data_IF_052930120372
#
_entry.id   IF_052930120372
#
_cell.length_a   1.000
_cell.length_b   1.000
_cell.length_c   1.000
_cell.angle_alpha   90.00
_cell.angle_beta   90.00
_cell.angle_gamma   90.00
#
_symmetry.space_group_name_H-M   'P 1'
#
loop_
_entity.id
_entity.type
_entity.pdbx_description
1 polymer ?
#
# COMPACT_ATOMS: atom_id res chain seq x y z
N UNK A 1 -26.38 8.76 45.02
CA UNK A 1 -25.76 9.96 43.90
C UNK A 1 -25.20 8.61 42.73
N UNK A 2 -26.24 8.33 42.12
CA UNK A 2 -26.49 7.07 41.56
C UNK A 2 -26.65 7.70 39.78
N UNK A 3 -25.47 9.20 39.41
CA UNK A 3 -25.57 10.02 38.57
C UNK A 3 -23.80 9.48 37.87
N UNK A 4 -23.67 8.17 37.97
CA UNK A 4 -22.11 7.87 37.65
C UNK A 4 -21.79 6.59 36.45
N UNK A 5 -23.31 5.85 36.21
CA UNK A 5 -22.93 5.30 35.20
C UNK A 5 -21.91 5.94 34.02
N UNK A 6 -21.23 5.43 33.88
CA UNK A 6 -20.33 5.95 32.61
C UNK A 6 -20.15 4.79 31.52
N UNK A 7 -21.02 4.43 30.82
CA UNK A 7 -21.20 3.76 29.71
C UNK A 7 -20.06 3.56 29.00
N UNK A 8 -19.62 5.13 28.14
CA UNK A 8 -18.42 4.97 27.59
C UNK A 8 -17.04 5.25 28.00
N UNK A 9 -16.93 5.41 29.22
CA UNK A 9 -15.46 5.15 29.77
C UNK A 9 -15.74 3.74 30.05
N UNK A 10 -16.20 2.64 30.58
CA UNK A 10 -16.61 1.05 30.83
C UNK A 10 -15.97 1.01 29.61
N UNK A 11 -16.70 0.94 28.43
CA UNK A 11 -16.85 0.31 26.97
C UNK A 11 -15.33 0.43 26.40
N UNK A 12 -14.86 1.86 26.54
CA UNK A 12 -13.52 2.23 26.13
C UNK A 12 -12.22 1.81 26.93
N UNK A 13 -12.81 1.53 28.22
CA UNK A 13 -11.68 1.11 29.40
C UNK A 13 -11.27 -0.99 28.87
N UNK A 14 -12.76 -1.10 28.53
CA UNK A 14 -12.51 -2.62 27.97
C UNK A 14 -11.64 -2.95 27.41
N UNK A 15 -11.91 -1.85 26.19
CA UNK A 15 -11.79 -2.17 24.61
C UNK A 15 -10.15 -1.46 24.60
N UNK A 16 -9.64 -1.06 24.79
CA UNK A 16 -8.35 -0.44 25.46
C UNK A 16 -7.27 -1.40 25.64
N UNK A 17 -8.20 -2.17 27.00
CA UNK A 17 -7.45 -3.04 27.56
C UNK A 17 -7.15 -4.44 27.34
N UNK A 18 -8.45 -4.84 25.85
CA UNK A 18 -8.40 -6.08 24.78
C UNK A 18 -7.63 -6.32 23.72
N UNK A 19 -7.55 -5.10 22.96
CA UNK A 19 -6.87 -4.48 22.20
C UNK A 19 -5.40 -4.44 22.16
N UNK A 20 -5.26 -4.20 23.34
CA UNK A 20 -3.59 -3.62 24.08
C UNK A 20 -3.44 -4.56 24.20
N UNK A 21 -3.99 -5.74 24.21
CA UNK A 21 -3.36 -6.96 24.86
C UNK A 21 -3.32 -7.78 23.61
N UNK A 22 -3.41 -8.05 22.17
CA UNK A 22 -3.57 -8.55 21.52
C UNK A 22 -2.30 -8.60 20.73
N UNK A 23 -1.20 -7.61 20.51
CA UNK A 23 0.22 -8.25 20.35
C UNK A 23 1.16 -8.72 21.34
N UNK A 24 0.84 -8.69 22.30
CA UNK A 24 1.55 -9.71 23.50
C UNK A 24 0.86 -11.03 22.97
N UNK A 25 -0.23 -11.48 22.86
CA UNK A 25 -0.81 -12.70 22.60
C UNK A 25 -0.14 -13.32 20.97
N UNK A 26 -0.28 -12.41 20.13
CA UNK A 26 0.06 -12.74 19.00
C UNK A 26 1.67 -13.38 19.06
N UNK A 27 2.52 -12.22 19.74
CA UNK A 27 4.05 -12.75 19.60
C UNK A 27 4.39 -14.52 21.22
N UNK A 28 3.43 -14.20 21.86
CA UNK A 28 2.92 -15.60 23.27
C UNK A 28 3.07 -16.71 21.71
N UNK A 29 1.86 -16.58 21.04
CA UNK A 29 1.37 -17.74 19.99
C UNK A 29 2.51 -18.34 19.39
N UNK A 30 3.27 -17.02 18.44
CA UNK A 30 4.71 -17.42 17.58
C UNK A 30 5.79 -18.13 18.27
N UNK A 31 5.88 -17.79 19.75
CA UNK A 31 7.10 -18.34 20.50
C UNK A 31 6.38 -20.10 21.18
N UNK A 32 5.19 -19.92 20.81
CA UNK A 32 4.63 -21.78 21.37
C UNK A 32 4.98 -22.94 19.72
N UNK A 33 4.93 -21.92 18.51
CA UNK A 33 5.17 -22.56 17.79
C UNK A 33 6.85 -22.93 17.41
N UNK A 34 7.77 -21.97 17.94
CA UNK A 34 9.46 -22.04 17.63
C UNK A 34 9.64 -23.00 18.71
N UNK A 35 10.65 -23.80 18.13
CA UNK A 35 11.88 -24.18 19.24
C UNK A 35 12.92 -23.41 19.96
N UNK A 36 13.16 -22.14 18.92
CA UNK A 36 14.42 -21.13 19.31
C UNK A 36 13.47 -19.41 19.34
N UNK A 37 13.17 -19.78 20.55
CA UNK A 37 12.84 -18.48 21.04
C UNK A 37 13.44 -17.25 21.52
N UNK A 38 14.53 -17.39 21.50
CA UNK A 38 15.44 -16.12 21.18
C UNK A 38 15.84 -15.75 19.94
N UNK A 39 15.39 -16.92 18.66
CA UNK A 39 15.82 -16.39 17.76
C UNK A 39 15.04 -15.59 17.00
N UNK A 40 13.74 -15.98 17.29
CA UNK A 40 11.94 -14.86 17.22
C UNK A 40 11.73 -13.63 17.40
N UNK A 41 12.51 -13.25 18.74
CA UNK A 41 12.50 -11.80 19.75
C UNK A 41 13.92 -10.90 19.22
N UNK A 42 14.78 -11.73 18.56
CA UNK A 42 15.62 -11.00 17.91
C UNK A 42 15.19 -10.46 16.37
N UNK A 43 14.31 -11.59 15.61
CA UNK A 43 13.89 -11.06 14.40
C UNK A 43 12.57 -9.79 14.56
N UNK A 44 12.15 -9.51 15.21
CA UNK A 44 11.35 -8.54 15.82
C UNK A 44 11.66 -7.24 15.58
N UNK A 45 11.45 -6.35 14.50
CA UNK A 45 11.96 -5.38 13.94
C UNK A 45 11.49 -4.20 15.22
N UNK A 46 12.37 -3.00 14.95
CA UNK A 46 12.01 -1.92 15.73
C UNK A 46 10.36 -1.78 15.40
N UNK A 47 10.03 -1.32 14.49
CA UNK A 47 8.66 -1.01 14.69
C UNK A 47 7.58 -2.03 15.82
N UNK A 48 8.03 -3.26 15.00
CA UNK A 48 7.12 -4.16 16.34
C UNK A 48 7.09 -3.95 17.78
N UNK A 49 8.35 -4.16 18.21
CA UNK A 49 8.54 -3.85 19.66
C UNK A 49 8.05 -2.15 20.18
N UNK A 50 8.15 -1.55 19.56
CA UNK A 50 7.43 -0.21 19.62
C UNK A 50 5.93 -0.13 19.87
N UNK A 51 5.37 -1.63 18.74
CA UNK A 51 4.11 -1.27 19.09
C UNK A 51 3.36 -2.22 19.67
N UNK A 52 4.08 -2.75 20.05
CA UNK A 52 3.93 -3.94 21.41
C UNK A 52 4.05 -3.06 22.89
N UNK A 53 5.19 -2.23 22.95
CA UNK A 53 5.10 -1.54 23.92
C UNK A 53 3.77 -0.24 23.92
N UNK A 54 3.32 0.33 23.11
CA UNK A 54 2.69 1.45 22.98
C UNK A 54 1.02 0.23 23.36
N UNK A 55 0.75 -0.84 22.69
CA UNK A 55 -0.05 -1.30 22.87
C UNK A 55 -0.48 -1.94 24.47
N UNK A 56 0.62 -1.63 25.16
CA UNK A 56 0.92 -2.37 26.43
C UNK A 56 0.52 -1.03 27.82
N UNK A 57 1.47 0.44 27.04
CA UNK A 57 0.76 1.29 27.77
C UNK A 57 -0.61 2.07 27.73
N UNK A 58 -1.37 1.25 26.62
CA UNK A 58 -2.86 1.53 25.87
C UNK A 58 -3.46 0.65 26.58
N UNK A 59 -3.36 -0.66 27.09
CA UNK A 59 -3.56 -1.79 28.01
C UNK A 59 -3.76 -0.91 29.31
N UNK A 60 -2.81 -0.84 29.53
CA UNK A 60 -2.27 -0.35 31.58
C UNK A 60 -3.57 1.46 31.09
N UNK A 61 -3.65 2.33 30.57
CA UNK A 61 -4.59 3.13 30.52
C UNK A 61 -5.88 2.79 30.43
N UNK A 62 -6.01 1.61 29.53
CA UNK A 62 -7.49 0.97 29.77
C UNK A 62 -8.31 0.02 31.13
N UNK A 63 -6.97 -0.32 31.72
CA UNK A 63 -7.20 -0.84 33.18
C UNK A 63 -7.46 0.49 33.90
N UNK A 64 -7.05 1.68 34.12
CA UNK A 64 -6.99 2.86 34.99
C UNK A 64 -8.31 3.52 34.86
N UNK A 65 -8.93 3.36 33.49
CA UNK A 65 -9.72 4.31 33.01
C UNK A 65 -11.29 2.80 33.70
N UNK A 66 -10.93 1.58 33.84
CA UNK A 66 -11.96 0.63 34.45
C UNK A 66 -11.72 0.60 35.88
N UNK A 67 -10.30 0.75 36.50
CA UNK A 67 -10.59 1.42 38.17
C UNK A 67 -11.25 2.63 38.44
N UNK A 68 -10.85 3.68 37.84
CA UNK A 68 -11.92 5.01 37.91
C UNK A 68 -13.44 4.92 37.97
N UNK A 69 -13.65 3.66 37.31
CA UNK A 69 -15.24 3.61 36.85
C UNK A 69 -16.04 3.17 37.94
N UNK A 70 -15.02 2.20 38.59
CA UNK A 70 -15.67 1.12 39.63
C UNK A 70 -15.08 1.88 41.41
N UNK A 71 -14.21 2.65 41.47
CA UNK A 71 -13.71 3.55 42.41
C UNK A 71 -14.22 4.12 42.90
N UNK A 72 -15.31 4.59 43.71
CA UNK A 72 -15.96 6.08 44.44
C UNK A 72 -14.55 6.79 44.77
N UNK A 73 -14.37 8.07 44.04
CA UNK A 73 -13.92 9.13 44.95
C UNK A 73 -14.48 10.51 44.99
N UNK A 74 -13.89 11.25 45.84
CA UNK A 74 -14.81 12.50 46.32
C UNK A 74 -13.93 13.21 44.10
N UNK A 75 -15.43 14.10 44.41
CA UNK A 75 -15.10 15.22 43.25
C UNK A 75 -13.43 16.05 42.66
N UNK A 76 -13.08 16.59 43.63
CA UNK A 76 -11.43 17.02 43.64
C UNK A 76 -10.40 15.71 43.07
N UNK A 77 -10.17 14.86 43.49
CA UNK A 77 -9.93 13.20 43.39
C UNK A 77 -10.29 13.14 42.09
N UNK A 78 -11.54 13.10 41.63
CA UNK A 78 -12.05 12.39 40.37
C UNK A 78 -11.85 13.47 38.93
N UNK A 79 -11.60 14.86 39.17
CA UNK A 79 -11.49 15.66 38.57
C UNK A 79 -9.99 15.61 38.20
N UNK A 80 -8.50 15.46 38.92
CA UNK A 80 -7.10 15.46 39.00
C UNK A 80 -7.11 14.16 38.02
N UNK A 81 -7.96 12.95 38.72
CA UNK A 81 -7.56 11.39 38.12
C UNK A 81 -7.89 11.98 36.38
N UNK A 82 -9.08 12.55 35.98
CA UNK A 82 -9.82 12.47 34.64
C UNK A 82 -8.72 13.27 33.90
N UNK A 83 -8.19 14.35 34.47
CA UNK A 83 -7.52 15.41 33.60
C UNK A 83 -5.69 14.73 33.36
N UNK A 84 -5.33 13.67 34.41
CA UNK A 84 -4.38 13.25 33.91
C UNK A 84 -4.12 11.80 33.32
N UNK A 85 -5.33 10.98 33.36
CA UNK A 85 -5.99 9.84 32.52
C UNK A 85 -6.06 10.33 31.00
N UNK A 86 -6.79 11.76 30.86
CA UNK A 86 -7.26 12.50 29.47
C UNK A 86 -6.03 12.73 28.82
N UNK A 87 -4.30 13.30 29.76
CA UNK A 87 -3.44 13.92 29.44
C UNK A 87 -2.31 12.60 28.85
N UNK A 88 -2.70 11.85 29.27
CA UNK A 88 -2.08 10.36 29.21
C UNK A 88 -2.43 9.34 28.34
N UNK A 89 -3.77 9.33 28.19
CA UNK A 89 -4.24 9.15 26.33
C UNK A 89 -4.10 9.87 25.19
N UNK A 90 -4.22 11.49 25.55
CA UNK A 90 -3.54 11.74 24.35
C UNK A 90 -2.15 11.51 24.05
N UNK A 91 -1.51 11.88 24.95
CA UNK A 91 0.05 11.43 24.50
C UNK A 91 0.12 10.39 24.01
N UNK A 92 -0.72 9.25 24.57
CA UNK A 92 -0.59 7.32 23.57
C UNK A 92 -1.01 7.28 22.26
N UNK A 93 -2.23 8.50 21.97
CA UNK A 93 -2.24 8.43 20.60
C UNK A 93 -1.91 8.97 19.56
N UNK A 94 -1.34 10.50 20.18
CA UNK A 94 -0.28 11.02 19.09
C UNK A 94 1.25 9.82 19.44
N UNK A 95 1.63 9.60 20.03
CA UNK A 95 2.60 8.07 19.56
C UNK A 95 2.06 7.06 18.90
N UNK A 96 0.68 7.26 19.34
CA UNK A 96 0.40 5.99 18.10
C UNK A 96 -0.05 6.38 16.23
N UNK A 97 -0.44 7.94 15.83
CA UNK A 97 -0.60 8.83 15.19
C UNK A 97 1.29 8.69 14.48
N UNK A 98 2.39 8.62 15.33
CA UNK A 98 3.23 9.58 14.64
C UNK A 98 4.33 7.65 14.40
N UNK A 99 3.91 6.48 15.13
CA UNK A 99 3.95 5.03 14.56
C UNK A 99 3.52 4.64 13.68
N UNK A 100 1.99 4.92 13.20
CA UNK A 100 1.45 4.51 11.87
C UNK A 100 2.03 5.54 11.06
N UNK A 101 1.94 6.96 11.20
CA UNK A 101 2.78 7.81 9.72
C UNK A 101 4.21 7.35 9.48
N UNK A 102 5.23 6.94 10.60
CA UNK A 102 6.39 6.22 10.45
C UNK A 102 6.24 4.79 9.97
N UNK A 103 5.32 3.92 9.86
CA UNK A 103 4.53 2.60 9.26
C UNK A 103 4.53 3.24 7.58
N UNK A 104 3.90 4.24 7.50
CA UNK A 104 3.44 4.64 5.96
C UNK A 104 4.44 5.12 5.55
N UNK A 105 4.99 5.62 5.88
CA UNK A 105 6.09 6.31 5.37
C UNK A 105 7.69 5.56 4.80
N UNK A 106 7.80 4.10 5.47
CA UNK A 106 8.41 3.17 5.24
C UNK A 106 8.09 2.20 4.51
N UNK A 107 6.97 2.36 3.93
CA UNK A 107 6.21 1.70 2.86
C UNK A 107 7.13 2.60 1.52
N UNK A 108 7.81 2.30 0.76
CA UNK A 108 8.87 3.15 0.11
C UNK A 108 8.04 3.34 -1.11
N UNK A 109 8.13 4.67 -1.87
CA UNK A 109 7.80 5.60 -2.61
C UNK A 109 7.34 4.05 -3.85
N UNK A 110 6.34 4.44 -4.74
CA UNK A 110 5.63 3.40 -5.69
C UNK A 110 6.36 2.81 -6.52
N UNK A 111 6.80 1.46 -6.04
CA UNK A 111 7.95 1.09 -6.95
C UNK A 111 6.41 0.13 -7.69
N UNK A 112 6.53 0.88 -9.18
CA UNK A 112 5.80 -0.20 -9.99
C UNK A 112 5.46 -1.34 -9.90
N UNK A 113 6.73 -2.02 -9.26
CA UNK A 113 6.69 -3.49 -9.49
C UNK A 113 6.50 -3.76 -8.30
N UNK A 114 5.34 -2.92 -7.22
CA UNK A 114 4.89 -3.42 -6.03
C UNK A 114 2.65 -4.09 -6.39
N UNK A 115 3.38 -5.42 -5.35
CA UNK A 115 2.08 -6.31 -6.02
C UNK A 115 1.21 -7.08 -5.01
N UNK A 116 0.20 -7.35 -4.46
CA UNK A 116 -0.43 -8.75 -3.74
C UNK A 116 -0.07 -9.82 -4.88
N UNK A 117 0.13 -9.72 -6.41
CA UNK A 117 0.14 -11.34 -7.16
C UNK A 117 0.86 -11.18 -7.92
N UNK A 118 1.39 -12.71 -8.31
CA UNK A 118 2.01 -12.81 -8.98
C UNK A 118 1.77 -12.77 -10.52
N UNK A 119 0.51 -13.20 -10.65
CA UNK A 119 0.01 -12.73 -12.14
C UNK A 119 -0.53 -11.36 -12.50
N UNK A 120 -0.79 -10.18 -11.82
CA UNK A 120 -0.40 -8.71 -12.12
C UNK A 120 0.90 -8.62 -12.45
N UNK A 121 1.64 -8.72 -11.99
CA UNK A 121 3.04 -8.56 -11.39
C UNK A 121 3.73 -9.17 -13.25
N UNK A 122 3.61 -10.29 -13.57
CA UNK A 122 3.50 -11.17 -15.10
C UNK A 122 3.08 -10.10 -16.15
N UNK A 123 2.00 -9.75 -15.67
CA UNK A 123 0.96 -8.88 -16.75
C UNK A 123 1.69 -7.57 -17.05
N UNK A 124 2.19 -6.78 -15.75
CA UNK A 124 2.93 -5.59 -15.54
C UNK A 124 4.55 -5.72 -16.85
N UNK A 125 5.02 -6.74 -16.45
CA UNK A 125 6.86 -7.16 -17.11
C UNK A 125 6.48 -7.04 -18.25
N UNK A 126 5.43 -8.37 -18.52
CA UNK A 126 5.31 -8.24 -20.19
C UNK A 126 4.63 -7.57 -20.62
N UNK A 127 4.13 -6.39 -20.44
CA UNK A 127 3.42 -5.21 -21.05
C UNK A 127 4.71 -4.56 -21.04
N UNK A 128 5.27 -3.73 -20.02
CA UNK A 128 6.51 -3.10 -20.24
C UNK A 128 7.33 -3.17 -21.22
N UNK A 129 7.74 -4.75 -20.78
CA UNK A 129 9.13 -5.32 -21.80
C UNK A 129 8.75 -5.22 -23.37
N UNK A 130 7.83 -6.01 -23.77
CA UNK A 130 7.14 -6.09 -24.79
C UNK A 130 6.57 -4.84 -25.85
N UNK A 131 6.46 -3.71 -25.08
CA UNK A 131 5.78 -2.60 -25.74
C UNK A 131 7.28 -1.93 -26.09
N UNK A 132 8.40 -1.89 -25.09
CA UNK A 132 9.70 -1.19 -25.22
C UNK A 132 10.64 -2.32 -26.33
N UNK A 133 10.27 -3.64 -26.19
CA UNK A 133 11.10 -3.75 -27.51
C UNK A 133 10.16 -4.04 -28.85
N UNK A 134 8.73 -4.04 -28.80
CA UNK A 134 8.31 -3.55 -29.86
C UNK A 134 8.67 -1.96 -30.34
N UNK A 135 8.77 -0.86 -29.66
CA UNK A 135 9.00 0.03 -29.86
C UNK A 135 10.39 0.23 -30.75
N UNK A 136 11.29 -0.73 -30.41
CA UNK A 136 12.64 -0.84 -30.54
C UNK A 136 12.80 -1.28 -31.87
N UNK A 137 11.49 -2.18 -31.83
CA UNK A 137 11.53 -2.78 -33.44
C UNK A 137 11.40 -2.42 -34.67
N UNK A 138 9.93 -1.03 -34.26
CA UNK A 138 9.28 -0.48 -35.01
C UNK A 138 10.13 1.07 -35.36
N UNK A 139 10.88 1.06 -34.47
CA UNK A 139 11.90 2.67 -34.66
C UNK A 139 13.35 2.05 -35.79
N UNK A 140 13.96 1.04 -35.25
CA UNK A 140 15.23 0.48 -35.76
C UNK A 140 14.79 -0.41 -36.66
N UNK A 141 14.45 -1.69 -36.16
CA UNK A 141 14.12 -2.41 -37.17
C UNK A 141 13.68 -2.47 -38.65
N UNK A 142 14.36 -3.71 -39.68
CA UNK A 142 13.71 -3.44 -41.17
C UNK A 142 12.45 -3.87 -41.22
N UNK A 143 11.72 -3.90 -42.03
CA UNK A 143 10.63 -4.47 -42.49
C UNK A 143 10.48 -6.34 -42.49
N UNK A 144 11.55 -6.57 -43.00
CA UNK A 144 12.16 -7.45 -42.95
C UNK A 144 12.36 -8.68 -41.85
N UNK A 145 13.17 -7.72 -41.20
CA UNK A 145 13.07 -8.73 -39.54
C UNK A 145 12.01 -8.48 -39.07
N UNK A 146 11.10 -7.29 -39.17
CA UNK A 146 9.33 -7.43 -38.28
C UNK A 146 8.55 -8.59 -38.60
N UNK A 147 8.89 -8.95 -39.91
CA UNK A 147 8.25 -10.20 -40.65
C UNK A 147 8.51 -11.67 -39.40
N UNK A 148 9.61 -11.51 -39.12
CA UNK A 148 9.59 -12.60 -38.02
C UNK A 148 9.77 -12.34 -36.49
N UNK A 149 8.68 -11.18 -35.99
CA UNK A 149 8.35 -11.13 -34.98
C UNK A 149 6.67 -10.82 -34.84
N UNK A 150 6.13 -9.89 -35.90
CA UNK A 150 4.85 -9.55 -35.76
C UNK A 150 4.05 -10.94 -36.72
N UNK A 151 3.27 -11.18 -36.31
CA UNK A 151 1.98 -12.07 -36.63
C UNK A 151 1.11 -11.46 -37.59
N UNK A 152 1.37 -10.47 -38.71
CA UNK A 152 0.39 -10.11 -39.63
C UNK A 152 0.30 -10.49 -40.98
N UNK A 153 -1.22 -11.10 -41.07
CA UNK A 153 -1.49 -11.31 -41.99
C UNK A 153 -0.99 -11.10 -43.92
N UNK A 154 -0.96 -9.53 -43.58
CA UNK A 154 -0.34 -9.00 -44.76
C UNK A 154 0.63 -7.87 -44.46
N UNK A 155 1.13 -7.91 -45.64
CA UNK A 155 2.88 -7.32 -45.14
C UNK A 155 2.58 -6.59 -46.50
N UNK A 156 3.50 -5.57 -46.57
CA UNK A 156 4.43 -4.78 -47.60
C UNK A 156 5.22 -5.24 -48.72
N UNK A 157 4.50 -4.98 -50.14
CA UNK A 157 4.78 -5.39 -50.63
C UNK A 157 6.35 -5.17 -50.89
N UNK A 158 7.29 -6.19 -51.55
CA UNK A 158 8.81 -6.32 -51.12
C UNK A 158 9.50 -6.48 -50.25
N UNK A 159 9.02 -6.40 -49.27
CA UNK A 159 9.27 -6.68 -47.63
C UNK A 159 10.58 -7.72 -47.75
N UNK A 160 10.78 -8.68 -48.54
CA UNK A 160 11.81 -9.72 -48.55
C UNK A 160 12.86 -8.69 -49.56
N UNK A 161 12.72 -8.44 -50.80
CA UNK A 161 13.46 -7.69 -51.43
C UNK A 161 14.50 -6.45 -51.63
N UNK A 162 13.76 -5.68 -50.32
CA UNK A 162 14.60 -4.50 -49.97
C UNK A 162 14.91 -4.51 -48.27
N UNK A 163 16.30 -5.79 -47.74
CA UNK A 163 16.85 -5.98 -46.73
C UNK A 163 16.96 -4.31 -46.53
N UNK A 164 16.71 -4.10 -45.40
CA UNK A 164 17.63 -3.27 -44.73
C UNK A 164 16.44 -1.65 -44.46
N UNK A 165 15.48 -1.53 -45.52
CA UNK A 165 14.61 -0.73 -45.56
C UNK A 165 13.71 -0.92 -44.13
N UNK A 166 14.24 0.66 -43.42
CA UNK A 166 13.35 0.65 -41.76
C UNK A 166 11.78 0.93 -42.06
N UNK A 167 11.60 0.62 -40.83
CA UNK A 167 9.83 0.71 -40.80
C UNK A 167 9.44 2.14 -40.78
N UNK A 168 10.21 2.69 -39.71
CA UNK A 168 9.97 3.80 -39.79
C UNK A 168 9.32 4.43 -40.78
N UNK A 169 10.99 4.73 -41.86
CA UNK A 169 10.74 5.34 -43.17
C UNK A 169 9.58 4.96 -43.77
N UNK A 170 9.49 3.38 -43.60
CA UNK A 170 8.02 2.76 -44.63
C UNK A 170 7.06 3.94 -44.22
N UNK A 171 7.11 4.07 -43.24
CA UNK A 171 5.70 4.47 -42.31
C UNK A 171 5.55 6.23 -42.42
N UNK A 172 6.65 6.65 -43.12
CA UNK A 172 6.78 8.21 -43.27
C UNK A 172 5.16 8.38 -43.82
N UNK A 173 4.79 9.49 -43.57
CA UNK A 173 3.70 10.45 -44.45
C UNK A 173 2.28 9.43 -44.56
N UNK A 174 1.83 8.35 -43.55
CA UNK A 174 0.74 7.23 -43.53
C UNK A 174 -0.29 8.48 -43.15
N UNK A 175 -1.35 8.28 -43.97
CA UNK A 175 -2.66 9.05 -43.78
C UNK A 175 -3.45 7.92 -43.64
N UNK A 176 -4.30 7.84 -43.28
CA UNK A 176 -5.29 6.39 -42.50
C UNK A 176 -6.97 6.75 -44.01
N UNK A 177 -6.62 7.49 -44.88
CA UNK A 177 -7.60 7.56 -45.47
C UNK A 177 -7.66 7.54 -47.25
N UNK A 178 -6.29 6.13 -47.28
CA UNK A 178 -5.83 6.27 -48.85
C UNK A 178 -5.84 4.59 -49.37
N UNK A 179 -6.56 4.42 -50.15
CA UNK A 179 -7.09 2.90 -50.90
C UNK A 179 -6.48 2.75 -52.13
N UNK A 180 -5.33 2.54 -51.83
CA UNK A 180 -4.11 2.21 -52.87
C UNK A 180 -3.80 0.52 -52.65
N UNK A 181 -3.23 -0.36 -53.77
CA UNK A 181 -3.34 -1.73 -53.84
C UNK A 181 -2.09 -1.40 -53.16
N UNK A 182 -1.59 -2.55 -51.87
CA UNK A 182 -0.19 -2.59 -51.29
C UNK A 182 -0.31 -1.01 -50.10
N UNK A 183 -1.29 -0.45 -50.50
CA UNK A 183 -0.94 0.73 -48.87
C UNK A 183 -1.99 0.04 -47.76
N UNK A 184 -3.35 -1.15 -47.98
CA UNK A 184 -4.00 -1.40 -46.90
C UNK A 184 -2.45 -2.27 -46.36
N UNK A 185 -1.68 -2.97 -46.50
CA UNK A 185 -0.71 -3.75 -46.01
C UNK A 185 -0.15 -2.81 -45.18
N UNK A 186 0.57 -2.11 -45.49
CA UNK A 186 1.60 -1.48 -45.14
C UNK A 186 0.58 -0.27 -43.80
N UNK A 187 -0.76 0.04 -44.38
CA UNK A 187 -1.31 0.36 -43.12
C UNK A 187 -1.28 -0.41 -41.64
N UNK A 188 -1.68 -2.09 -41.99
CA UNK A 188 -1.53 -2.87 -40.89
C UNK A 188 -0.37 -2.82 -39.67
N UNK A 189 0.59 -2.72 -40.73
CA UNK A 189 2.25 -2.29 -39.87
C UNK A 189 2.65 -1.42 -39.33
N UNK A 190 1.84 -0.04 -39.55
CA UNK A 190 1.95 1.41 -38.96
C UNK A 190 0.91 1.66 -37.78
N UNK A 191 0.39 1.20 -38.45
CA UNK A 191 -0.98 1.01 -37.16
C UNK A 191 -0.75 0.41 -35.77
N UNK A 192 -0.05 -0.69 -36.36
CA UNK A 192 0.54 -1.05 -34.97
C UNK A 192 1.40 -0.72 -34.33
N UNK A 193 2.64 -0.09 -34.97
CA UNK A 193 3.49 0.20 -34.55
C UNK A 193 3.27 2.22 -33.99
N UNK A 194 2.08 2.80 -34.41
CA UNK A 194 1.16 3.82 -33.54
C UNK A 194 0.79 3.41 -32.72
N UNK A 195 0.00 2.36 -32.79
CA UNK A 195 -0.89 1.62 -31.19
C UNK A 195 0.53 1.56 -30.37
N UNK A 196 1.92 0.80 -30.35
CA UNK A 196 3.09 0.74 -29.35
C UNK A 196 3.36 1.66 -29.26
N UNK A 197 3.20 2.94 -29.86
CA UNK A 197 4.16 4.07 -29.51
C UNK A 197 2.93 4.94 -28.18
N UNK A 198 1.87 4.87 -29.17
CA UNK A 198 0.74 5.47 -28.40
C UNK A 198 0.65 4.66 -26.59
N UNK A 199 0.77 3.25 -26.72
CA UNK A 199 0.59 2.55 -25.43
C UNK A 199 1.76 2.16 -24.57
N UNK A 200 3.20 2.71 -25.34
CA UNK A 200 4.16 3.00 -24.57
C UNK A 200 4.25 3.96 -23.39
N UNK A 201 3.21 5.03 -24.34
CA UNK A 201 3.86 6.70 -23.54
C UNK A 201 2.86 6.77 -22.35
N UNK A 202 1.57 5.75 -22.59
CA UNK A 202 0.55 5.66 -21.66
C UNK A 202 0.87 4.57 -20.63
N UNK A 203 2.04 3.84 -20.73
CA UNK A 203 2.75 2.94 -19.24
C UNK A 203 4.48 4.10 -19.05
N UNK A 204 4.25 4.80 -19.42
CA UNK A 204 5.42 5.95 -19.25
C UNK A 204 4.87 7.08 -18.17
N UNK A 205 3.21 7.27 -18.63
CA UNK A 205 2.72 8.21 -17.63
C UNK A 205 2.63 7.42 -16.66
N UNK A 206 1.91 6.09 -16.56
CA UNK A 206 1.60 5.42 -15.36
C UNK A 206 2.66 4.92 -14.73
N UNK A 207 4.03 4.56 -15.22
CA UNK A 207 4.75 4.20 -14.36
C UNK A 207 5.92 4.70 -13.90
N UNK A 208 6.08 5.90 -14.83
CA UNK A 208 7.56 6.89 -14.70
C UNK A 208 8.24 6.41 -15.76
N UNK A 209 9.28 7.46 -16.09
CA UNK A 209 10.30 7.74 -17.08
C UNK A 209 11.37 6.08 -16.62
N UNK A 210 11.52 5.67 -15.27
CA UNK A 210 12.65 4.79 -15.07
C UNK A 210 11.96 3.42 -15.42
N UNK A 211 10.78 2.84 -15.29
CA UNK A 211 10.60 1.36 -15.11
C UNK A 211 10.93 0.28 -16.71
N UNK A 212 10.65 1.12 -17.95
CA UNK A 212 11.68 0.42 -19.14
C UNK A 212 12.59 0.09 -18.81
N UNK A 213 13.88 1.21 -18.53
CA UNK A 213 15.59 1.13 -18.39
C UNK A 213 15.26 -0.18 -17.05
N UNK A 214 14.25 -0.51 -15.70
CA UNK A 214 14.63 -1.62 -15.02
C UNK A 214 14.42 -2.73 -15.36
N UNK A 215 13.13 -3.04 -15.96
CA UNK A 215 12.76 -3.81 -16.91
C UNK A 215 13.51 -4.85 -18.12
N UNK A 216 14.49 -3.51 -18.89
CA UNK A 216 15.18 -3.97 -19.84
C UNK A 216 16.48 -3.99 -19.24
N UNK A 217 16.85 -3.71 -18.52
CA UNK A 217 18.33 -4.13 -17.43
C UNK A 217 18.32 -5.18 -16.62
N UNK A 218 17.39 -6.10 -16.35
CA UNK A 218 16.77 -7.34 -15.55
C UNK A 218 17.31 -8.24 -17.06
N UNK A 219 16.87 -7.86 -18.19
CA UNK A 219 16.82 -9.10 -19.39
C UNK A 219 17.62 -8.26 -20.39
N UNK A 220 19.14 -8.54 -20.86
CA UNK A 220 19.57 -8.01 -21.62
C UNK A 220 19.19 -8.13 -22.92
N UNK A 221 19.35 -9.92 -23.76
CA UNK A 221 18.79 -10.50 -24.76
C UNK A 221 17.57 -11.37 -24.81
N UNK A 222 16.70 -11.43 -25.43
CA UNK A 222 15.23 -12.30 -26.02
C UNK A 222 15.93 -13.33 -26.94
N UNK A 223 15.49 -14.14 -26.80
CA UNK A 223 15.59 -15.00 -28.43
C UNK A 223 14.43 -14.88 -29.14
N UNK A 224 15.02 -15.41 -30.04
CA UNK A 224 13.48 -15.01 -31.49
C UNK A 224 12.10 -15.65 -31.00
N UNK A 225 11.94 -16.67 -30.51
CA UNK A 225 10.97 -17.21 -29.79
C UNK A 225 10.04 -15.97 -28.58
N UNK A 226 10.97 -15.47 -27.94
CA UNK A 226 10.20 -14.35 -26.80
C UNK A 226 9.51 -12.88 -28.21
N UNK A 227 10.32 -12.73 -28.82
CA UNK A 227 10.29 -11.84 -29.93
C UNK A 227 8.67 -12.00 -30.48
N UNK A 228 8.78 -13.26 -30.99
CA UNK A 228 7.50 -14.15 -31.80
C UNK A 228 6.18 -13.61 -30.77
N UNK A 229 6.40 -13.95 -29.72
CA UNK A 229 5.60 -13.91 -28.22
C UNK A 229 5.36 -12.56 -27.98
N UNK A 230 6.08 -11.97 -28.26
CA UNK A 230 5.61 -10.31 -28.01
C UNK A 230 5.31 -9.74 -29.01
N UNK A 231 5.37 -10.17 -30.29
CA UNK A 231 4.78 -9.87 -31.59
C UNK A 231 3.72 -9.89 -31.31
N UNK A 232 2.96 -11.31 -30.77
CA UNK A 232 1.62 -11.56 -30.62
C UNK A 232 1.21 -11.20 -29.72
N UNK A 233 1.55 -11.18 -28.91
CA UNK A 233 1.31 -10.23 -27.54
C UNK A 233 0.52 -8.84 -28.36
N UNK A 234 1.01 -8.08 -28.58
CA UNK A 234 1.31 -6.86 -29.33
C UNK A 234 -0.27 -6.97 -30.36
N UNK A 235 0.14 -7.76 -30.87
CA UNK A 235 -1.03 -7.98 -32.48
C UNK A 235 -2.47 -8.46 -32.15
N UNK A 236 -2.11 -9.05 -30.98
CA UNK A 236 -3.49 -10.10 -30.87
C UNK A 236 -3.80 -9.37 -29.19
N UNK A 237 -3.56 -8.93 -28.15
CA UNK A 237 -3.36 -8.87 -26.65
C UNK A 237 -4.08 -9.65 -26.03
N UNK A 238 -3.89 -11.19 -26.36
CA UNK A 238 -4.25 -12.23 -25.84
C UNK A 238 -3.07 -12.91 -25.38
N UNK A 239 -3.14 -13.77 -23.93
CA UNK A 239 -1.78 -14.08 -23.15
C UNK A 239 -1.95 -15.67 -23.05
N UNK A 240 -3.02 -16.14 -23.99
CA UNK A 240 -3.40 -17.80 -22.96
C UNK A 240 -2.82 -19.16 -24.02
N UNK A 241 -2.24 -18.56 -24.85
CA UNK A 241 -1.51 -19.76 -25.69
C UNK A 241 -0.56 -20.25 -25.71
N UNK A 242 0.76 -19.69 -25.24
CA UNK A 242 1.96 -19.88 -24.70
C UNK A 242 2.48 -19.24 -23.79
N UNK A 243 1.72 -19.83 -22.77
CA UNK A 243 2.98 -18.89 -21.20
C UNK A 243 4.22 -19.22 -21.12
N UNK A 244 4.91 -20.38 -21.44
CA UNK A 244 6.71 -21.12 -21.51
C UNK A 244 7.32 -20.29 -22.39
N UNK A 245 6.72 -19.62 -23.22
CA UNK A 245 7.78 -18.46 -24.42
C UNK A 245 7.65 -17.17 -23.98
N UNK A 246 6.76 -16.98 -22.74
CA UNK A 246 6.62 -15.35 -22.51
C UNK A 246 7.74 -14.71 -21.88
N UNK A 247 8.57 -13.77 -21.71
CA UNK A 247 9.81 -12.87 -21.44
C UNK A 247 9.46 -13.23 -19.87
N UNK A 248 8.62 -12.77 -18.80
CA UNK A 248 8.20 -13.05 -18.06
C UNK A 248 8.31 -14.47 -17.21
N UNK A 249 8.18 -15.58 -17.85
CA UNK A 249 8.25 -17.03 -17.65
C UNK A 249 9.60 -17.38 -17.35
N UNK A 250 10.07 -17.07 -18.80
CA UNK A 250 11.61 -17.29 -19.31
C UNK A 250 12.76 -17.13 -18.65
N UNK A 251 12.35 -15.90 -17.92
CA UNK A 251 13.48 -14.93 -16.95
C UNK A 251 13.07 -14.62 -15.46
N UNK A 252 12.19 -15.89 -15.24
CA UNK A 252 11.06 -15.16 -13.90
C UNK A 252 12.23 -14.92 -12.94
N UNK A 253 13.31 -15.37 -12.63
CA UNK A 253 14.39 -15.58 -11.36
C UNK A 253 15.24 -13.80 -11.67
N UNK A 254 14.87 -13.41 -12.78
CA UNK A 254 15.40 -11.88 -13.00
C UNK A 254 14.90 -11.07 -12.97
N UNK A 255 13.20 -11.10 -13.18
CA UNK A 255 12.34 -10.38 -13.20
C UNK A 255 11.73 -10.13 -11.82
N UNK A 256 12.26 -11.72 -10.98
CA UNK A 256 11.80 -11.42 -9.35
C UNK A 256 12.51 -10.74 -8.05
N UNK A 257 13.86 -10.14 -9.35
CA UNK A 257 14.87 -9.10 -8.21
C UNK A 257 13.95 -7.89 -8.55
N UNK A 258 13.13 -7.56 -8.87
CA UNK A 258 12.54 -6.19 -9.44
C UNK A 258 11.09 -6.15 -8.65
N UNK A 259 10.43 -7.69 -8.27
CA UNK A 259 9.48 -7.34 -7.33
C UNK A 259 9.65 -6.94 -6.07
N UNK A 260 9.02 -5.94 -5.38
CA UNK A 260 8.77 -5.63 -3.76
C UNK A 260 7.42 -5.51 -3.69
N UNK A 261 7.65 -7.33 -2.73
CA UNK A 261 6.31 -7.45 -1.94
C UNK A 261 6.17 -6.35 -1.56
N UNK A 262 4.43 -5.67 -1.31
CA UNK A 262 3.91 -4.97 -0.52
C UNK A 262 3.94 -5.48 1.32
N UNK A 263 4.97 -5.89 2.01
CA UNK A 263 4.95 -6.20 3.29
C UNK A 263 5.23 -5.30 3.95
N UNK A 264 4.43 -4.54 5.03
CA UNK A 264 4.38 -3.87 5.90
C UNK A 264 6.02 -3.74 6.46
N UNK A 265 6.58 -2.64 7.48
CA UNK A 265 7.68 -3.31 7.84
C UNK A 265 7.65 -3.54 9.56
N UNK A 266 6.65 -4.54 9.79
CA UNK A 266 6.27 -5.09 10.87
C UNK A 266 5.96 -6.43 10.57
N UNK A 267 6.47 -7.58 11.54
CA UNK A 267 6.71 -8.81 11.22
C UNK A 267 5.26 -9.17 11.60
N UNK A 268 4.53 -8.71 12.54
CA UNK A 268 3.27 -8.83 13.33
C UNK A 268 2.19 -8.69 12.46
N UNK A 269 1.39 -9.55 12.26
CA UNK A 269 0.11 -9.44 11.36
C UNK A 269 -0.54 -8.51 11.88
N UNK A 270 -1.28 -8.49 12.88
CA UNK A 270 -2.18 -7.16 13.34
C UNK A 270 -1.62 -5.99 13.66
N UNK A 271 -0.42 -6.16 14.09
CA UNK A 271 0.24 -4.79 14.82
C UNK A 271 -0.28 -3.48 14.17
N UNK A 272 -0.63 -3.60 12.49
CA UNK A 272 -1.24 -2.20 12.33
C UNK A 272 -2.55 -1.35 12.60
N UNK A 273 -2.90 -2.89 12.14
CA UNK A 273 -4.56 -3.00 12.59
C UNK A 273 -4.90 -2.99 14.00
N UNK A 274 -4.19 -3.35 15.13
CA UNK A 274 -4.60 -3.32 16.30
C UNK A 274 -4.14 -1.72 16.72
N UNK A 275 -2.85 -0.97 16.57
CA UNK A 275 -2.83 0.37 16.47
C UNK A 275 -3.56 1.33 16.11
N UNK A 276 -4.14 1.20 14.72
CA UNK A 276 -5.39 1.30 14.24
C UNK A 276 -6.74 1.86 15.04
N UNK A 277 -6.91 0.50 15.40
CA UNK A 277 -8.00 0.29 16.72
C UNK A 277 -8.06 1.12 18.00
N UNK A 278 -6.76 0.75 18.07
CA UNK A 278 -5.93 1.77 19.41
C UNK A 278 -6.19 3.12 19.55
N UNK A 279 -5.60 3.80 18.42
CA UNK A 279 -5.91 5.02 17.89
C UNK A 279 -7.77 5.89 18.16
N UNK A 280 -8.51 4.94 17.41
CA UNK A 280 -9.49 5.34 17.38
C UNK A 280 -10.59 5.05 18.79
N UNK A 281 -9.80 4.23 19.58
CA UNK A 281 -10.76 4.08 20.89
C UNK A 281 -10.14 4.95 21.78
N UNK A 282 -8.90 5.53 21.77
CA UNK A 282 -7.97 6.06 22.83
C UNK A 282 -8.80 7.92 22.19
N UNK A 283 -8.69 8.24 21.17
CA UNK A 283 -9.38 9.44 20.93
C UNK A 283 -10.65 9.67 21.34
N UNK A 284 -11.76 8.43 21.20
CA UNK A 284 -12.77 8.34 21.60
C UNK A 284 -12.91 8.35 23.46
N UNK A 285 -12.04 7.90 23.94
CA UNK A 285 -12.08 8.05 25.55
C UNK A 285 -11.40 9.05 25.90
N UNK A 286 -10.36 9.80 25.11
CA UNK A 286 -10.05 11.41 25.29
C UNK A 286 -11.27 12.24 25.43
N UNK A 287 -12.06 12.19 24.48
CA UNK A 287 -13.38 13.30 24.28
C UNK A 287 -14.48 12.45 25.54
N UNK A 288 -14.49 11.43 25.89
CA UNK A 288 -15.31 11.08 27.08
C UNK A 288 -15.14 11.96 28.28
N UNK A 289 -13.67 11.33 28.83
CA UNK A 289 -13.09 11.97 29.91
C UNK A 289 -13.14 13.74 29.83
N UNK A 290 -12.75 14.57 28.67
CA UNK A 290 -13.12 15.96 28.40
C UNK A 290 -14.73 15.95 28.79
N UNK A 291 -15.51 15.64 28.50
CA UNK A 291 -16.96 15.90 28.71
C UNK A 291 -17.14 15.37 29.88
N UNK A 292 -16.90 14.47 30.72
CA UNK A 292 -17.16 14.04 32.19
C UNK A 292 -15.96 15.43 32.93
N UNK A 293 -15.24 15.40 32.39
CA UNK A 293 -14.25 16.48 33.39
C UNK A 293 -15.05 17.93 33.66
N UNK A 294 -15.84 18.46 32.34
CA UNK A 294 -16.59 19.74 32.32
C UNK A 294 -17.86 19.21 33.53
N UNK A 295 -18.73 18.42 33.46
CA UNK A 295 -19.26 17.65 34.11
C UNK A 295 -19.07 17.61 36.05
N UNK A 296 -17.61 17.23 35.94
CA UNK A 296 -17.30 17.76 37.44
C UNK A 296 -17.05 19.38 38.19
N UNK A 297 -16.40 19.77 36.66
CA UNK A 297 -16.24 20.96 37.16
C UNK A 297 -17.60 21.88 37.66
N UNK A 298 -18.76 21.89 36.90
CA UNK A 298 -19.67 22.33 37.17
C UNK A 298 -20.32 21.68 38.29
N UNK A 299 -20.10 20.69 38.81
CA UNK A 299 -20.68 20.04 39.98
C UNK A 299 -20.18 20.76 41.24
N UNK A 300 -18.64 20.55 40.93
CA UNK A 300 -18.06 21.69 41.93
C UNK A 300 -18.41 23.23 42.12
N UNK A 301 -18.33 23.75 41.30
CA UNK A 301 -19.08 24.78 41.33
C UNK A 301 -20.33 25.34 41.90
N UNK A 302 -21.31 24.11 41.95
CA UNK A 302 -22.78 24.15 42.31
C UNK A 302 -22.37 23.84 43.75
N UNK A 303 -21.46 22.80 44.69
CA UNK A 303 -21.77 22.88 45.96
C UNK A 303 -21.02 23.88 46.60
N UNK A 304 -19.66 24.64 46.17
CA UNK A 304 -19.36 26.02 45.91
C UNK A 304 -20.31 26.99 46.78
N UNK A 305 -21.52 27.64 45.18
CA UNK A 305 -22.09 28.54 45.98
C UNK A 305 -23.23 28.12 46.67
N UNK A 306 -23.69 26.79 47.17
CA UNK A 306 -24.67 26.14 48.39
C UNK A 306 -23.63 26.57 49.43
N UNK A 307 -22.41 26.77 49.60
CA UNK A 307 -21.61 26.59 50.99
C UNK A 307 -21.41 28.18 50.98
N UNK A 308 -21.38 29.25 50.13
CA UNK A 308 -21.23 31.20 49.91
C UNK A 308 -22.58 31.42 50.53
N UNK A 309 -24.00 31.37 50.80
CA UNK A 309 -24.87 32.33 50.92
C UNK A 309 -25.03 32.26 52.22
N UNK A 310 -24.43 32.72 52.87
CA UNK A 310 -24.25 32.94 54.37
C UNK A 310 -24.18 34.48 54.28
N UNK A 311 -24.47 35.70 53.91
CA UNK A 311 -24.44 36.78 54.06
C UNK A 311 -24.59 37.28 55.66
N UNK A 312 -23.90 37.04 56.52
CA UNK A 312 -24.19 38.25 57.79
C UNK A 312 -24.86 39.67 56.95
N UNK A 313 -26.35 40.23 57.03
CA UNK A 313 -26.86 41.13 57.32
C UNK A 313 -27.21 41.31 57.95
N UNK A 314 -26.76 41.25 59.45
CA UNK A 314 -27.21 41.99 60.83
C UNK A 314 -25.70 42.75 62.00
N UNK A 315 -26.43 43.73 61.81
CA UNK A 315 -25.42 44.01 62.90
C UNK A 315 -25.39 46.05 61.58
#
# INVERSE_FOLDING_TARGET
MEAAKRPALLLGGVALSSLGLLPLLEVGYALQQTSDKMQLLMTLTATDKSAISLSCVCAALGGALLALHWVELSVPTALKASKLLGTALAVAALADAALLTSVASHRSPESPWTTDSESLFERQVNDVFCHAKGLQVCALGSVAEARHIFPLQEWPVDSDRAPGRRIATSCEGFKDSVQLWGYQDKMALCRLCGNITTEEQQLQAKYGPGHTAEVLAAVQLLSIGELQWCGEYLAVRRTDHDVGHSPYWKHRREFQTLLVYDTPPCSLFLAVRVLQLLEVVASACCLALVRWSWALETLKTVEFSGKGGKLNIMG
#
